data_IF_900145970753
#
_entry.id   IF_900145970753
#
_cell.length_a   1.000
_cell.length_b   1.000
_cell.length_c   1.000
_cell.angle_alpha   90.00
_cell.angle_beta   90.00
_cell.angle_gamma   90.00
#
_symmetry.space_group_name_H-M   'P 1'
#
loop_
_entity.id
_entity.type
_entity.pdbx_description
1 polymer ?
#
# COMPACT_ATOMS: atom_id res chain seq x y z
N UNK A 1 84.16 20.93 10.62
CA UNK A 1 84.05 19.35 10.28
C UNK A 1 83.39 18.72 11.29
N UNK A 2 82.27 17.59 11.04
CA UNK A 2 81.83 16.80 9.71
C UNK A 2 80.80 16.36 9.84
N UNK A 3 79.62 16.13 8.57
CA UNK A 3 78.75 15.03 9.35
C UNK A 3 79.03 13.66 8.57
N UNK A 4 78.87 12.62 9.39
CA UNK A 4 78.03 11.60 8.07
C UNK A 4 76.58 11.28 8.86
N UNK A 5 75.26 11.04 8.10
CA UNK A 5 74.71 11.10 7.26
C UNK A 5 74.42 9.36 7.59
N UNK A 6 73.19 8.91 8.40
CA UNK A 6 72.73 7.70 8.23
C UNK A 6 71.16 7.33 7.58
N UNK A 7 71.35 6.63 6.46
CA UNK A 7 70.35 6.50 5.24
C UNK A 7 69.08 5.82 5.48
N UNK A 8 67.95 5.73 5.70
CA UNK A 8 67.46 5.07 5.53
C UNK A 8 66.20 5.20 3.95
N UNK A 9 66.75 3.80 2.87
CA UNK A 9 65.93 3.64 2.06
C UNK A 9 65.18 2.54 2.02
N UNK A 10 64.03 2.32 1.38
CA UNK A 10 62.93 1.56 1.13
C UNK A 10 62.34 1.26 2.45
N UNK A 11 60.37 0.39 2.11
CA UNK A 11 59.98 0.45 1.36
C UNK A 11 58.44 0.58 1.49
N UNK A 12 57.12 1.26 0.63
CA UNK A 12 56.33 0.25 0.53
C UNK A 12 54.98 0.51 -0.18
N UNK A 13 54.60 0.87 -1.35
CA UNK A 13 52.85 1.28 -1.04
C UNK A 13 52.01 0.09 -0.84
N UNK A 14 51.17 0.86 0.20
CA UNK A 14 49.79 -0.21 -0.11
C UNK A 14 49.03 0.70 0.13
N UNK A 15 47.97 1.06 -0.82
CA UNK A 15 47.01 1.85 -1.32
C UNK A 15 45.86 1.40 -0.27
N UNK A 16 45.33 1.29 0.78
CA UNK A 16 43.97 1.12 1.18
C UNK A 16 42.83 2.34 1.34
N UNK A 17 42.07 2.34 0.00
CA UNK A 17 41.44 2.88 -0.20
C UNK A 17 40.32 2.65 0.55
N UNK A 18 40.24 2.91 1.86
CA UNK A 18 38.80 2.80 2.55
C UNK A 18 37.53 3.92 1.86
N UNK A 19 36.78 3.18 1.17
CA UNK A 19 35.87 3.40 0.93
C UNK A 19 35.38 3.64 1.95
N UNK A 20 35.07 4.56 2.70
CA UNK A 20 33.58 4.57 3.56
C UNK A 20 32.56 4.91 3.16
N UNK A 21 32.15 3.95 2.73
CA UNK A 21 30.61 4.00 2.65
C UNK A 21 29.61 4.54 3.13
N UNK A 22 29.42 6.48 3.19
CA UNK A 22 28.42 7.21 3.50
C UNK A 22 27.05 6.74 3.00
N UNK A 23 26.51 5.45 3.77
CA UNK A 23 24.77 5.10 3.68
C UNK A 23 24.13 6.15 3.93
N UNK A 24 24.47 7.77 4.02
CA UNK A 24 23.46 9.15 3.88
C UNK A 24 22.03 8.50 3.96
N UNK A 25 21.43 7.84 4.87
CA UNK A 25 20.27 7.87 5.16
C UNK A 25 19.61 8.87 5.15
N UNK A 26 19.12 9.69 4.27
CA UNK A 26 18.09 10.61 4.19
C UNK A 26 16.69 10.63 5.58
N UNK A 27 16.97 10.65 6.22
CA UNK A 27 16.14 10.79 7.45
C UNK A 27 14.97 11.74 6.69
N UNK A 28 14.09 11.42 5.91
CA UNK A 28 12.85 12.22 5.97
C UNK A 28 12.60 11.91 6.82
N UNK A 29 12.07 13.36 7.87
CA UNK A 29 11.13 13.88 8.63
C UNK A 29 10.27 13.33 8.21
N UNK A 30 8.99 12.50 7.90
CA UNK A 30 8.17 12.55 7.11
C UNK A 30 6.60 13.43 7.85
N UNK A 31 5.84 14.34 7.60
CA UNK A 31 4.61 14.66 7.73
C UNK A 31 4.56 14.38 9.08
N UNK A 32 4.18 14.90 10.24
CA UNK A 32 3.66 14.32 11.21
C UNK A 32 2.41 13.88 10.91
N UNK A 33 2.01 12.91 10.52
CA UNK A 33 0.80 12.30 10.08
C UNK A 33 -0.37 12.05 11.42
N UNK A 34 -1.18 12.64 12.03
CA UNK A 34 -2.09 12.18 12.82
C UNK A 34 -2.57 11.11 11.88
N UNK A 35 -2.44 10.03 12.93
CA UNK A 35 -2.27 8.47 12.40
C UNK A 35 -1.32 7.89 11.83
N UNK A 36 -0.50 6.93 11.97
CA UNK A 36 0.61 6.45 11.59
C UNK A 36 0.43 4.63 11.25
N UNK A 37 -0.16 4.86 10.08
CA UNK A 37 -0.36 3.11 9.68
C UNK A 37 0.73 2.75 8.97
N UNK A 38 1.49 1.57 9.58
CA UNK A 38 2.24 0.80 9.30
C UNK A 38 1.96 -0.57 8.92
N UNK A 39 2.26 -1.24 7.96
CA UNK A 39 1.64 -2.67 7.74
C UNK A 39 2.82 -3.07 6.75
N UNK A 40 2.95 -4.88 6.92
CA UNK A 40 3.64 -5.09 5.58
C UNK A 40 3.49 -6.60 5.38
N UNK A 41 3.17 -7.30 4.15
CA UNK A 41 2.66 -8.22 3.23
C UNK A 41 3.80 -9.18 3.45
N UNK A 42 3.92 -10.64 3.69
CA UNK A 42 5.32 -11.04 3.00
C UNK A 42 4.17 -12.55 1.98
N UNK A 43 5.06 -13.33 1.55
CA UNK A 43 4.63 -14.24 0.84
C UNK A 43 3.57 -14.91 2.14
N UNK A 44 3.90 -15.40 3.33
CA UNK A 44 3.36 -15.95 4.65
C UNK A 44 2.48 -15.52 5.74
N UNK A 45 2.79 -14.16 5.47
CA UNK A 45 2.47 -13.75 6.96
C UNK A 45 1.79 -12.08 6.41
N UNK A 46 1.37 -11.51 7.83
CA UNK A 46 0.89 -9.93 7.66
C UNK A 46 1.28 -9.37 8.60
N UNK A 47 1.77 -8.50 9.11
CA UNK A 47 2.41 -7.60 10.71
C UNK A 47 1.41 -6.04 10.24
N UNK A 48 0.79 -5.94 11.60
CA UNK A 48 0.16 -4.85 11.41
C UNK A 48 0.60 -3.60 12.92
N UNK A 49 0.95 -2.24 13.01
CA UNK A 49 1.38 -1.38 13.59
C UNK A 49 0.66 0.04 13.53
N UNK A 50 -0.26 0.10 14.22
CA UNK A 50 -1.28 1.41 13.79
C UNK A 50 -0.89 1.65 15.27
N UNK A 51 -0.52 3.73 15.02
CA UNK A 51 -0.30 4.35 15.79
C UNK A 51 -1.11 5.72 15.75
N UNK A 52 -1.07 6.32 17.22
CA UNK A 52 -1.96 8.05 17.02
C UNK A 52 -3.37 7.48 16.79
N UNK A 53 -4.06 7.05 16.64
CA UNK A 53 -5.59 6.77 16.72
C UNK A 53 -5.82 7.60 18.04
N UNK A 54 -7.17 7.92 17.71
CA UNK A 54 -7.99 8.97 19.27
C UNK A 54 -8.32 7.67 20.12
N UNK A 55 -8.09 7.59 20.87
CA UNK A 55 -8.78 6.87 22.59
C UNK A 55 -9.83 6.90 22.98
N UNK A 56 -10.65 8.33 22.22
CA UNK A 56 -11.63 8.89 22.87
C UNK A 56 -13.09 8.43 21.93
N UNK A 57 -12.57 7.65 20.65
CA UNK A 57 -13.55 7.76 19.53
C UNK A 57 -13.42 5.96 19.19
N UNK A 58 -14.19 5.11 18.94
CA UNK A 58 -14.15 4.01 18.30
C UNK A 58 -13.08 3.36 17.39
N UNK A 59 -12.14 3.17 16.84
CA UNK A 59 -11.30 2.70 15.76
C UNK A 59 -11.45 1.32 14.88
N UNK A 60 -11.83 1.03 13.99
CA UNK A 60 -11.76 -0.48 13.66
C UNK A 60 -11.03 -0.64 12.45
N UNK A 61 -10.15 -2.36 12.27
CA UNK A 61 -9.51 -2.73 11.52
C UNK A 61 -9.77 -3.97 10.81
N UNK A 62 -9.75 -4.19 9.87
CA UNK A 62 -10.15 -5.54 9.19
C UNK A 62 -8.92 -5.94 8.23
N UNK A 63 -8.46 -7.12 8.12
CA UNK A 63 -7.26 -7.76 7.12
C UNK A 63 -7.96 -8.76 6.62
N UNK A 64 -7.99 -8.57 5.48
CA UNK A 64 -8.56 -9.88 3.97
C UNK A 64 -8.18 -9.77 2.85
N UNK A 65 -7.84 -11.41 2.19
CA UNK A 65 -7.66 -11.88 1.18
C UNK A 65 -8.68 -11.34 0.46
N UNK A 66 -8.20 -10.59 -0.61
CA UNK A 66 -9.39 -9.94 -1.82
C UNK A 66 -9.91 -11.16 -2.61
N UNK A 67 -11.52 -11.22 -2.09
CA UNK A 67 -12.23 -12.38 -2.45
C UNK A 67 -11.74 -13.39 -1.80
N UNK A 68 -11.39 -13.77 -1.32
CA UNK A 68 -11.17 -14.68 0.21
C UNK A 68 -11.66 -14.73 1.37
N UNK A 69 -10.76 -15.31 2.26
CA UNK A 69 -11.34 -14.89 3.87
C UNK A 69 -10.89 -14.03 4.54
N UNK A 70 -11.04 -13.45 5.72
CA UNK A 70 -10.56 -12.54 6.71
C UNK A 70 -9.47 -13.15 7.31
N UNK A 71 -8.55 -12.45 6.73
CA UNK A 71 -7.50 -13.17 8.09
C UNK A 71 -7.55 -12.40 9.73
N UNK A 72 -7.93 -11.20 9.63
CA UNK A 72 -8.60 -10.58 10.68
C UNK A 72 -9.62 -9.98 10.65
N UNK A 73 -10.76 -10.76 11.24
CA UNK A 73 -12.14 -9.95 11.38
C UNK A 73 -12.41 -8.73 11.94
N UNK A 74 -13.08 -7.29 11.28
CA UNK A 74 -13.41 -6.46 12.35
C UNK A 74 -13.26 -6.46 13.62
N UNK A 75 -11.81 -5.56 14.27
CA UNK A 75 -11.97 -5.70 15.29
C UNK A 75 -11.45 -4.36 16.04
N UNK A 76 -12.04 -3.61 16.59
CA UNK A 76 -12.10 -2.38 17.34
C UNK A 76 -11.13 -2.36 18.53
N UNK A 77 -10.33 -1.20 18.07
CA UNK A 77 -9.58 -0.47 18.97
C UNK A 77 -9.05 0.86 19.47
N UNK A 78 -8.35 0.97 20.01
CA UNK A 78 -7.87 2.52 20.44
C UNK A 78 -7.02 3.25 20.33
N UNK A 79 -6.41 3.80 20.92
CA UNK A 79 -4.91 5.12 19.76
C UNK A 79 -3.95 3.80 19.43
N UNK A 80 -3.79 2.53 19.52
CA UNK A 80 -3.04 2.01 18.81
C UNK A 80 -3.04 0.42 18.46
N UNK A 81 -2.94 -0.30 17.46
CA UNK A 81 -3.18 -1.69 17.58
C UNK A 81 -1.71 -2.48 17.05
N UNK A 82 -1.63 -3.35 17.31
CA UNK A 82 -0.06 -3.96 17.02
C UNK A 82 0.14 -5.52 16.78
N UNK A 83 -0.29 -6.31 15.97
CA UNK A 83 -0.09 -7.25 15.69
C UNK A 83 1.32 -8.11 16.64
N UNK A 84 0.89 -8.87 17.62
CA UNK A 84 1.76 -9.46 18.79
C UNK A 84 2.10 -10.65 18.29
N UNK A 85 1.28 -11.30 16.99
CA UNK A 85 1.48 -12.42 15.92
C UNK A 85 1.49 -11.81 15.15
N UNK A 86 2.01 -12.29 13.64
CA UNK A 86 1.90 -12.44 12.50
C UNK A 86 0.49 -12.93 12.14
N UNK A 87 -0.20 -12.12 11.35
CA UNK A 87 -1.55 -12.94 10.84
C UNK A 87 -0.83 -13.95 9.46
N UNK A 88 -1.18 -15.40 9.53
CA UNK A 88 -1.06 -16.11 8.90
C UNK A 88 -1.86 -16.10 7.71
N UNK A 89 -1.03 -16.14 6.55
CA UNK A 89 -1.95 -16.23 5.41
C UNK A 89 -1.80 -17.51 4.29
N UNK A 90 -2.85 -18.09 3.88
CA UNK A 90 -3.32 -19.43 3.28
C UNK A 90 -2.30 -19.31 2.25
N UNK A 91 -1.72 -21.20 1.98
CA UNK A 91 -0.78 -21.48 1.25
C UNK A 91 -1.25 -21.19 0.02
N UNK A 92 -0.47 -20.16 -1.18
CA UNK A 92 -0.83 -19.90 -2.50
C UNK A 92 -0.03 -20.54 -3.70
N UNK A 93 -0.38 -20.59 -4.76
CA UNK A 93 0.97 -21.06 -5.90
C UNK A 93 0.70 -19.83 -6.99
N UNK A 94 0.27 -18.94 -6.05
CA UNK A 94 -0.12 -17.49 -7.04
C UNK A 94 -0.12 -16.06 -6.22
N UNK A 95 -0.03 -15.22 -6.71
CA UNK A 95 0.29 -13.88 -6.20
C UNK A 95 -1.22 -13.62 -5.16
N UNK A 96 -1.38 -13.54 -3.92
CA UNK A 96 -2.64 -13.14 -3.78
C UNK A 96 -2.57 -11.57 -3.04
N UNK A 97 -3.59 -10.82 -3.35
CA UNK A 97 -3.66 -9.57 -2.72
C UNK A 97 -4.68 -9.50 -1.44
N UNK A 98 -3.59 -9.13 -0.28
CA UNK A 98 -4.24 -8.80 0.95
C UNK A 98 -4.66 -7.29 1.20
N UNK A 99 -5.68 -7.12 1.38
CA UNK A 99 -6.35 -6.30 1.66
C UNK A 99 -6.52 -5.81 3.29
N UNK A 100 -6.07 -4.26 3.32
CA UNK A 100 -6.26 -3.74 4.99
C UNK A 100 -7.43 -2.28 4.93
N UNK A 101 -8.35 -2.70 5.49
CA UNK A 101 -8.93 -1.26 5.58
C UNK A 101 -9.33 -1.21 7.39
N UNK A 102 -9.06 0.12 7.83
CA UNK A 102 -8.72 0.96 8.66
C UNK A 102 -10.38 2.54 8.57
N UNK A 103 -10.65 2.18 9.74
CA UNK A 103 -11.62 3.48 9.92
C UNK A 103 -11.03 3.56 10.99
N UNK A 104 -11.08 5.27 10.95
CA UNK A 104 -10.67 6.33 12.24
C UNK A 104 -12.13 6.35 12.65
N UNK A 105 -12.27 6.41 14.28
CA UNK A 105 -13.39 6.79 15.09
C UNK A 105 -13.31 8.60 15.13
N UNK A 106 -12.63 9.22 14.68
CA UNK A 106 -12.58 10.66 15.55
C UNK A 106 -12.60 11.20 13.90
N UNK A 107 -12.62 11.06 12.46
CA UNK A 107 -12.58 11.85 11.54
C UNK A 107 -12.20 10.71 10.24
N UNK A 108 -13.60 10.99 9.02
CA UNK A 108 -13.19 10.26 7.86
C UNK A 108 -12.17 10.33 6.89
N UNK A 109 -11.52 11.55 7.36
CA UNK A 109 -10.38 11.62 6.19
C UNK A 109 -9.40 10.98 7.09
N UNK A 110 -9.21 9.91 8.30
CA UNK A 110 -8.01 9.27 8.12
C UNK A 110 -8.50 7.81 8.71
N UNK A 111 -9.28 7.44 8.01
CA UNK A 111 -9.98 6.09 7.54
C UNK A 111 -8.95 5.76 6.30
N UNK A 112 -8.41 4.96 5.54
CA UNK A 112 -7.93 4.56 4.80
C UNK A 112 -8.25 2.84 4.34
N UNK A 113 -8.24 2.31 3.18
CA UNK A 113 -8.03 1.06 2.62
C UNK A 113 -6.63 1.65 1.45
N UNK A 114 -5.89 -0.14 1.97
CA UNK A 114 -4.75 -0.43 1.17
C UNK A 114 -4.72 -1.49 0.91
N UNK A 115 -3.77 -1.94 -0.45
CA UNK A 115 -4.19 -3.58 -0.78
C UNK A 115 -2.91 -3.28 -1.40
N UNK A 116 -1.88 -4.66 -0.71
CA UNK A 116 -0.63 -5.19 -1.09
C UNK A 116 -0.77 -6.37 -1.79
N UNK A 117 0.35 -7.04 -2.53
CA UNK A 117 0.49 -7.95 -2.95
C UNK A 117 1.17 -8.69 -2.27
N UNK A 118 1.33 -10.19 -2.30
CA UNK A 118 1.89 -11.80 -1.47
C UNK A 118 2.44 -12.41 -2.70
N UNK A 119 3.43 -12.11 -2.61
CA UNK A 119 4.20 -12.99 -3.58
C UNK A 119 4.33 -14.49 -3.20
N UNK A 120 4.57 -15.34 -4.05
CA UNK A 120 4.57 -17.19 -3.97
C UNK A 120 5.82 -17.08 -3.20
N UNK A 121 5.50 -18.09 -2.16
CA UNK A 121 6.91 -18.33 -1.17
C UNK A 121 7.57 -18.69 -2.21
N UNK A 122 8.82 -19.21 -1.90
CA UNK A 122 10.04 -19.56 -2.30
C UNK A 122 9.82 -21.18 -1.89
N UNK A 123 10.03 -22.54 -2.71
CA UNK A 123 9.88 -23.38 -2.43
C UNK A 123 8.53 -24.18 -2.41
N UNK A 124 7.35 -23.38 -2.96
CA UNK A 124 6.22 -23.81 -3.12
C UNK A 124 5.18 -23.76 -4.75
N UNK A 125 6.07 -23.44 -5.42
CA UNK A 125 6.14 -23.84 -7.23
C UNK A 125 5.97 -24.80 -7.36
N UNK A 126 5.01 -25.58 -7.39
CA UNK A 126 5.68 -27.02 -8.22
C UNK A 126 6.25 -27.62 -9.15
N UNK A 127 7.86 -27.88 -8.90
CA UNK A 127 8.70 -28.11 -9.85
C UNK A 127 7.87 -28.25 -11.72
N UNK A 128 8.01 -27.99 -12.54
CA UNK A 128 7.13 -28.27 -13.81
C UNK A 128 7.57 -29.89 -13.81
N UNK A 129 6.83 -30.82 -13.72
CA UNK A 129 6.49 -31.90 -14.36
C UNK A 129 7.23 -32.22 -15.25
N UNK A 130 8.41 -33.07 -16.02
CA UNK A 130 9.10 -33.28 -16.61
C UNK A 130 7.67 -33.90 -17.94
N UNK A 131 7.33 -33.33 -18.46
CA UNK A 131 6.31 -33.89 -19.73
C UNK A 131 6.85 -35.17 -20.03
N UNK A 132 6.75 -36.26 -19.80
CA UNK A 132 7.20 -37.69 -20.54
C UNK A 132 6.60 -37.80 -21.83
N UNK A 133 7.78 -37.05 -22.73
CA UNK A 133 7.04 -37.29 -24.07
C UNK A 133 6.85 -38.66 -24.39
N UNK A 134 5.37 -38.67 -24.17
CA UNK A 134 4.73 -39.89 -25.14
C UNK A 134 5.11 -40.14 -26.83
N UNK A 135 5.97 -41.06 -26.93
CA UNK A 135 5.64 -41.23 -28.35
C UNK A 135 4.26 -40.98 -29.42
N UNK A 136 4.20 -39.54 -30.33
CA UNK A 136 3.12 -39.55 -31.35
C UNK A 136 2.95 -41.56 -31.96
N UNK A 137 1.87 -42.11 -31.47
CA UNK A 137 1.28 -42.85 -32.71
C UNK A 137 0.17 -42.62 -33.69
N UNK A 138 0.37 -42.89 -34.30
CA UNK A 138 -0.05 -41.61 -36.27
C UNK A 138 -1.62 -42.62 -35.95
N UNK A 139 -2.15 -42.28 -37.05
CA UNK A 139 -3.75 -42.17 -36.83
C UNK A 139 -3.85 -43.96 -37.64
N UNK A 140 -5.22 -44.04 -37.21
CA UNK A 140 -6.21 -45.21 -37.54
C UNK A 140 -8.08 -44.68 -38.04
N UNK A 141 -8.10 -44.95 -38.97
CA UNK A 141 -8.91 -44.02 -40.25
C UNK A 141 -10.58 -44.73 -39.88
N UNK A 142 -11.46 -44.57 -40.04
CA UNK A 142 -12.89 -44.63 -40.16
C UNK A 142 -13.73 -45.75 -39.78
N UNK A 143 -15.38 -45.52 -40.00
CA UNK A 143 -16.06 -44.57 -40.09
C UNK A 143 -17.33 -44.21 -39.34
N UNK A 144 -18.22 -42.90 -39.84
CA UNK A 144 -19.23 -42.83 -38.66
C UNK A 144 -20.87 -43.47 -39.15
N UNK A 145 -21.09 -43.32 -37.94
CA UNK A 145 -22.43 -43.96 -37.70
C UNK A 145 -23.41 -42.97 -36.93
N UNK A 146 -23.96 -42.20 -37.43
CA UNK A 146 -25.57 -42.01 -37.01
C UNK A 146 -26.72 -42.41 -36.22
N UNK A 147 -27.68 -41.85 -36.28
CA UNK A 147 -29.00 -41.64 -35.59
C UNK A 147 -28.26 -42.16 -34.00
N UNK A 148 -29.38 -41.79 -33.45
CA UNK A 148 -30.79 -41.07 -33.68
C UNK A 148 -31.06 -40.38 -32.44
N UNK A 149 -32.41 -39.76 -31.92
CA UNK A 149 -33.51 -39.06 -31.44
C UNK A 149 -32.75 -38.13 -29.66
N UNK A 150 -33.27 -36.96 -29.35
CA UNK A 150 -34.00 -36.48 -29.16
C UNK A 150 -34.24 -35.89 -27.44
N UNK A 151 -34.70 -34.60 -27.05
CA UNK A 151 -34.57 -34.18 -25.73
C UNK A 151 -35.50 -34.53 -24.53
N UNK A 152 -34.65 -34.13 -23.27
CA UNK A 152 -35.22 -34.54 -22.45
C UNK A 152 -35.56 -33.55 -21.86
N UNK A 153 -36.66 -31.83 -22.36
CA UNK A 153 -37.01 -31.10 -21.14
C UNK A 153 -37.29 -31.03 -20.23
N UNK A 154 -36.56 -30.57 -18.73
CA UNK A 154 -37.90 -30.12 -17.79
C UNK A 154 -36.49 -29.08 -17.35
N UNK A 155 -37.09 -27.71 -17.47
CA UNK A 155 -37.43 -26.88 -16.72
C UNK A 155 -38.29 -26.43 -15.40
N UNK A 156 -38.21 -26.60 -14.11
CA UNK A 156 -39.10 -26.30 -13.69
C UNK A 156 -39.56 -24.82 -13.09
N UNK A 157 -39.57 -24.18 -13.61
CA UNK A 157 -40.70 -22.79 -14.10
C UNK A 157 -41.15 -22.82 -12.59
N UNK A 158 -41.16 -22.56 -11.31
CA UNK A 158 -41.89 -22.35 -10.37
C UNK A 158 -42.27 -20.77 -10.74
N UNK A 159 -43.12 -20.26 -11.65
CA UNK A 159 -44.04 -18.81 -12.05
C UNK A 159 -45.38 -18.70 -10.71
N UNK A 160 -45.52 -17.79 -10.40
CA UNK A 160 -46.23 -16.60 -9.72
C UNK A 160 -46.10 -16.27 -8.24
N UNK A 161 -45.98 -14.99 -8.18
CA UNK A 161 -47.06 -14.01 -7.83
C UNK A 161 -46.69 -12.84 -7.52
N UNK A 162 -47.09 -12.14 -8.82
CA UNK A 162 -47.63 -10.32 -8.73
C UNK A 162 -46.76 -9.18 -8.28
N UNK A 163 -46.57 -8.15 -9.31
CA UNK A 163 -46.46 -6.79 -8.70
C UNK A 163 -47.73 -6.53 -9.70
N UNK A 164 -48.01 -5.41 -9.00
CA UNK A 164 -48.74 -4.15 -9.28
C UNK A 164 -47.74 -2.46 -8.40
N UNK A 165 -47.47 -1.61 -8.94
CA UNK A 165 -46.97 -1.19 -10.48
C UNK A 165 -46.30 0.26 -10.12
N UNK A 166 -45.35 0.61 -10.87
CA UNK A 166 -44.63 1.50 -11.15
C UNK A 166 -45.60 3.04 -10.74
N UNK A 167 -45.11 3.65 -10.28
CA UNK A 167 -45.53 5.25 -9.69
C UNK A 167 -44.26 5.87 -10.05
N UNK A 168 -44.97 6.67 -11.68
CA UNK A 168 -43.92 7.63 -12.65
C UNK A 168 -42.66 8.13 -11.86
N UNK A 169 -41.86 7.99 -12.77
CA UNK A 169 -40.54 9.42 -13.56
C UNK A 169 -41.17 10.74 -14.18
N UNK A 170 -41.59 12.02 -13.23
CA UNK A 170 -41.92 12.88 -14.32
C UNK A 170 -41.58 14.62 -12.75
N UNK A 171 -40.10 15.12 -13.31
CA UNK A 171 -39.50 16.03 -13.15
C UNK A 171 -39.17 16.49 -14.03
N UNK A 172 -38.67 17.00 -15.34
CA UNK A 172 -38.33 17.85 -16.43
C UNK A 172 -36.86 17.93 -15.72
N UNK A 173 -35.62 17.68 -16.85
CA UNK A 173 -34.26 18.07 -16.97
C UNK A 173 -34.11 19.87 -16.55
N UNK A 174 -32.99 20.28 -16.23
CA UNK A 174 -31.55 19.24 -17.07
C UNK A 174 -30.56 19.31 -16.01
N UNK A 175 -29.41 18.71 -16.61
CA UNK A 175 -27.84 18.65 -16.19
C UNK A 175 -27.27 19.90 -16.78
N UNK A 176 -26.64 20.30 -15.56
CA UNK A 176 -25.81 21.74 -15.55
C UNK A 176 -25.05 21.66 -14.32
N UNK A 177 -23.84 20.96 -13.88
CA UNK A 177 -23.37 21.58 -13.11
C UNK A 177 -22.74 21.62 -11.58
N UNK A 178 -23.16 20.59 -11.31
CA UNK A 178 -22.84 20.94 -9.66
C UNK A 178 -21.48 20.65 -9.29
N UNK A 179 -20.53 21.97 -9.73
CA UNK A 179 -19.26 21.84 -9.37
C UNK A 179 -20.00 22.93 -7.98
N UNK A 180 -20.16 22.31 -6.70
CA UNK A 180 -20.19 22.97 -5.62
C UNK A 180 -19.00 23.65 -5.01
N UNK A 181 -19.11 24.76 -5.66
CA UNK A 181 -18.44 26.20 -5.08
C UNK A 181 -18.73 26.25 -3.77
N UNK A 182 -17.99 25.24 -2.73
CA UNK A 182 -18.53 25.60 -1.18
C UNK A 182 -17.59 27.32 -0.78
N UNK A 183 -17.98 28.11 -1.32
CA UNK A 183 -18.08 29.28 -0.33
C UNK A 183 -17.42 29.82 1.03
N UNK A 184 -16.66 29.05 1.55
CA UNK A 184 -15.91 28.96 2.77
C UNK A 184 -14.58 29.17 2.90
N UNK A 185 -13.93 30.04 2.24
CA UNK A 185 -12.37 30.09 2.46
C UNK A 185 -12.53 31.96 2.66
N UNK A 186 -12.33 32.44 3.93
CA UNK A 186 -11.40 33.42 4.30
C UNK A 186 -11.07 33.25 5.71
N UNK A 187 -10.25 31.63 5.98
CA UNK A 187 -9.31 31.65 6.81
C UNK A 187 -7.95 30.74 6.81
N UNK A 188 -7.36 31.03 5.49
CA UNK A 188 -5.96 30.66 5.19
C UNK A 188 -5.21 31.83 4.43
N UNK A 189 -5.36 33.57 5.93
CA UNK A 189 -4.23 34.50 5.40
C UNK A 189 -3.16 34.89 6.34
N UNK A 190 -3.59 34.21 7.49
CA UNK A 190 -2.77 34.81 8.63
C UNK A 190 -1.34 34.04 8.52
N UNK A 191 -1.34 32.69 8.38
CA UNK A 191 0.15 31.77 8.98
C UNK A 191 1.61 32.04 7.98
N UNK A 192 0.81 32.54 6.85
CA UNK A 192 1.72 32.90 5.75
C UNK A 192 2.84 34.48 6.06
N UNK A 193 2.03 35.48 7.04
CA UNK A 193 2.51 36.42 7.39
C UNK A 193 3.40 36.53 8.71
N UNK A 194 3.33 35.43 9.50
CA UNK A 194 3.82 35.23 10.52
C UNK A 194 5.27 35.02 10.37
N UNK A 195 5.54 33.51 9.42
CA UNK A 195 6.80 33.14 8.71
C UNK A 195 7.83 34.17 8.12
N UNK A 196 6.61 35.08 6.88
CA UNK A 196 7.67 36.11 6.53
C UNK A 196 8.04 36.65 7.69
N UNK A 197 7.52 37.46 8.90
CA UNK A 197 7.60 38.18 9.56
C UNK A 197 9.22 37.81 10.13
N UNK A 198 9.13 36.59 10.63
CA UNK A 198 10.39 35.65 11.31
C UNK A 198 11.51 35.58 10.74
N UNK A 199 10.83 35.05 9.53
CA UNK A 199 12.47 35.34 8.49
C UNK A 199 13.06 36.34 8.13
N UNK A 200 12.24 37.27 7.77
CA UNK A 200 12.87 38.49 7.62
C UNK A 200 13.53 39.11 8.47
N UNK A 201 12.92 39.22 9.57
CA UNK A 201 13.64 39.90 10.92
C UNK A 201 14.67 39.42 11.47
N UNK A 202 15.29 37.90 10.77
CA UNK A 202 16.32 37.37 11.07
C UNK A 202 17.67 37.71 10.19
N UNK A 203 17.11 38.11 9.18
CA UNK A 203 17.73 38.34 7.81
C UNK A 203 18.54 39.66 7.80
N UNK A 204 17.25 40.77 8.10
CA UNK A 204 17.91 42.09 8.49
C UNK A 204 18.69 41.95 9.46
N UNK A 205 18.29 41.60 11.19
CA UNK A 205 19.44 41.88 11.90
C UNK A 205 20.72 41.20 11.93
N UNK A 206 21.13 39.93 10.80
CA UNK A 206 22.55 39.82 10.30
C UNK A 206 22.83 40.50 9.27
N UNK A 207 21.95 41.36 8.42
CA UNK A 207 22.51 42.67 7.81
C UNK A 207 22.85 43.94 8.46
N UNK A 208 22.01 43.88 9.53
CA UNK A 208 22.72 45.26 10.09
C UNK A 208 24.06 45.20 11.30
N UNK A 209 24.47 43.91 11.23
CA UNK A 209 25.54 44.07 12.59
C UNK A 209 26.67 43.67 11.53
N UNK A 210 26.60 43.30 10.09
CA UNK A 210 27.59 43.72 9.09
C UNK A 210 27.74 45.08 8.45
N UNK A 211 26.80 45.97 8.58
CA UNK A 211 27.06 47.58 8.19
C UNK A 211 27.67 48.29 9.35
N UNK A 212 27.90 47.45 10.47
CA UNK A 212 28.63 47.93 11.69
C UNK A 212 29.92 47.79 11.76
N UNK A 213 30.34 46.73 10.79
CA UNK A 213 31.65 45.97 11.24
C UNK A 213 33.15 47.03 10.01
N UNK A 214 32.10 48.08 9.20
CA UNK A 214 33.13 49.02 8.61
C UNK A 214 33.49 50.24 8.81
#
# INVERSE_FOLDING_TARGET
MTIPRRSWRGAGAFAAAAVVGLAGGVISAGPAAAHTPTWAVTCSEVTLDLKAYSGSATNEVTVSVVGGDDLLATTEFGQEFSTKTPLQLPKHDKELTVRLVVKAGDDAQYSFQEEKTAEVCEGETPSPTPTEATPSETPNTEPPVSETAEPSATPSETATQTAPAPAEPSSSAPDLAETGSSSATPVIGGAALAVLLAGGGILWSVRKRRATQH
#
